data_IF_662319575395
#
_entry.id   IF_662319575395
#
_cell.length_a   1.000
_cell.length_b   1.000
_cell.length_c   1.000
_cell.angle_alpha   90.00
_cell.angle_beta   90.00
_cell.angle_gamma   90.00
#
_symmetry.space_group_name_H-M   'P 1'
#
loop_
_entity.id
_entity.type
_entity.pdbx_description
1 polymer ?
#
# COMPACT_ATOMS: atom_id res chain seq x y z
N UNK A 1 1.06 70.76 -18.16
CA UNK A 1 0.32 69.74 -19.23
C UNK A 1 0.06 68.28 -18.85
N UNK A 2 -0.62 67.86 -18.34
CA UNK A 2 -0.64 66.32 -17.65
C UNK A 2 -1.03 65.32 -18.65
N UNK A 3 -0.31 64.19 -18.99
CA UNK A 3 -0.23 62.92 -18.97
C UNK A 3 -0.96 61.76 -18.66
N UNK A 4 -2.01 61.37 -19.57
CA UNK A 4 -3.34 60.46 -19.03
C UNK A 4 -2.37 59.35 -18.67
N UNK A 5 -3.40 58.91 -17.42
CA UNK A 5 -3.26 57.52 -16.96
C UNK A 5 -4.12 56.52 -17.77
N UNK A 6 -3.13 55.13 -17.84
CA UNK A 6 -3.42 53.79 -18.25
C UNK A 6 -4.33 53.47 -17.28
N UNK A 7 -5.40 53.01 -17.21
CA UNK A 7 -6.19 52.04 -16.72
C UNK A 7 -6.23 50.57 -16.86
N UNK A 8 -5.24 49.80 -16.30
CA UNK A 8 -5.23 48.77 -16.38
C UNK A 8 -6.40 47.60 -16.40
N UNK A 9 -6.78 47.40 -17.53
CA UNK A 9 -7.74 46.33 -17.78
C UNK A 9 -7.33 44.81 -17.17
N UNK A 10 -8.75 44.96 -15.78
CA UNK A 10 -8.42 43.47 -15.21
C UNK A 10 -8.92 42.63 -16.38
N UNK A 11 -8.10 40.94 -16.37
CA UNK A 11 -8.37 40.10 -16.99
C UNK A 11 -9.42 39.49 -16.47
N UNK A 12 -10.83 39.25 -17.48
CA UNK A 12 -11.87 38.55 -16.86
C UNK A 12 -11.74 37.17 -17.92
N UNK A 13 -10.30 36.72 -17.45
CA UNK A 13 -10.54 35.05 -18.16
C UNK A 13 -10.30 34.12 -16.59
N UNK A 14 -10.58 34.45 -15.42
CA UNK A 14 -10.18 33.28 -15.22
C UNK A 14 -11.57 32.46 -14.10
N UNK A 15 -11.55 31.16 -14.62
CA UNK A 15 -12.68 30.82 -14.80
C UNK A 15 -13.13 29.64 -13.04
N UNK A 16 -12.47 29.94 -12.55
CA UNK A 16 -12.34 29.45 -11.54
C UNK A 16 -13.40 29.95 -10.26
N UNK A 17 -14.33 30.53 -10.96
CA UNK A 17 -15.48 30.98 -10.11
C UNK A 17 -16.80 30.72 -10.23
N UNK A 18 -17.40 30.01 -9.66
CA UNK A 18 -18.43 29.83 -9.72
C UNK A 18 -18.93 28.45 -10.22
N UNK A 19 -18.98 27.37 -10.15
CA UNK A 19 -19.48 25.96 -10.44
C UNK A 19 -19.40 24.63 -9.70
N UNK A 20 -20.66 24.57 -8.79
CA UNK A 20 -20.39 23.56 -7.89
C UNK A 20 -20.15 22.47 -9.11
N UNK A 21 -19.10 21.51 -8.12
CA UNK A 21 -18.70 19.91 -8.92
C UNK A 21 -20.38 19.46 -8.93
N UNK A 22 -21.54 19.36 -9.73
CA UNK A 22 -22.18 18.44 -10.09
C UNK A 22 -21.75 17.26 -10.85
N UNK A 23 -21.37 16.38 -10.65
CA UNK A 23 -21.40 15.19 -10.94
C UNK A 23 -22.10 14.73 -11.54
N UNK A 24 -22.61 14.87 -12.72
CA UNK A 24 -23.26 14.63 -13.79
C UNK A 24 -23.33 13.18 -13.66
N UNK A 25 -24.08 12.51 -13.36
CA UNK A 25 -24.00 10.84 -13.61
C UNK A 25 -24.09 10.80 -15.27
N UNK A 26 -23.41 10.34 -16.39
CA UNK A 26 -23.36 9.96 -17.64
C UNK A 26 -22.20 10.41 -18.63
N UNK A 27 -21.31 11.38 -18.03
CA UNK A 27 -20.15 11.59 -18.95
C UNK A 27 -18.91 10.61 -18.97
N UNK A 28 -19.12 9.94 -20.11
CA UNK A 28 -18.13 9.27 -20.10
C UNK A 28 -16.50 9.52 -20.36
N UNK A 29 -15.59 9.59 -19.98
CA UNK A 29 -14.49 10.00 -20.06
C UNK A 29 -13.95 9.52 -21.73
N UNK A 30 -14.02 10.32 -22.50
CA UNK A 30 -13.34 9.96 -23.74
C UNK A 30 -12.04 8.79 -23.45
N UNK A 31 -11.78 7.42 -23.75
CA UNK A 31 -10.80 6.83 -23.69
C UNK A 31 -11.02 5.52 -23.28
N UNK A 32 -9.90 4.70 -23.29
CA UNK A 32 -9.95 3.26 -23.41
C UNK A 32 -9.93 3.07 -21.64
N UNK A 33 -9.08 3.64 -20.33
CA UNK A 33 -8.72 3.42 -19.55
C UNK A 33 -9.88 3.88 -18.48
N UNK A 34 -10.74 4.22 -18.27
CA UNK A 34 -12.22 3.99 -17.22
C UNK A 34 -13.07 2.99 -17.76
N UNK A 35 -13.30 2.45 -18.57
CA UNK A 35 -14.22 0.91 -18.46
C UNK A 35 -13.04 0.14 -18.73
N UNK A 36 -11.69 -0.01 -18.86
CA UNK A 36 -11.24 -1.10 -18.81
C UNK A 36 -10.33 -1.32 -17.26
N UNK A 37 -10.17 -0.38 -16.18
CA UNK A 37 -10.38 0.18 -15.43
C UNK A 37 -11.49 -0.45 -14.24
N UNK A 38 -12.52 -0.06 -14.50
CA UNK A 38 -13.93 -0.90 -14.30
C UNK A 38 -14.20 -2.21 -14.37
N UNK A 39 -13.71 -2.74 -15.26
CA UNK A 39 -14.06 -4.02 -15.69
C UNK A 39 -13.31 -5.00 -14.85
N UNK A 40 -11.84 -4.41 -15.16
CA UNK A 40 -10.89 -4.79 -13.82
C UNK A 40 -11.29 -4.69 -12.31
N UNK A 41 -11.85 -3.81 -11.80
CA UNK A 41 -12.49 -3.57 -10.63
C UNK A 41 -13.54 -4.39 -10.01
N UNK A 42 -14.41 -4.76 -10.83
CA UNK A 42 -15.37 -5.59 -10.86
C UNK A 42 -14.87 -6.88 -10.93
N UNK A 43 -13.99 -7.76 -12.08
CA UNK A 43 -13.42 -8.41 -11.54
C UNK A 43 -12.51 -9.06 -10.58
N UNK A 44 -12.18 -8.26 -9.83
CA UNK A 44 -11.13 -8.49 -8.89
C UNK A 44 -12.05 -8.86 -7.56
N UNK A 45 -12.99 -7.53 -7.38
CA UNK A 45 -13.99 -7.67 -6.11
C UNK A 45 -14.70 -8.89 -6.07
N UNK A 46 -15.26 -9.22 -7.51
CA UNK A 46 -15.55 -10.91 -7.22
C UNK A 46 -14.64 -11.71 -7.00
N UNK A 47 -13.71 -11.83 -7.57
CA UNK A 47 -13.04 -12.83 -7.47
C UNK A 47 -12.15 -12.84 -6.36
N UNK A 48 -11.50 -12.04 -5.88
CA UNK A 48 -10.89 -11.70 -4.17
C UNK A 48 -12.19 -11.72 -2.76
N UNK A 49 -13.08 -12.03 -3.27
CA UNK A 49 -14.11 -12.36 -1.97
C UNK A 49 -13.59 -13.37 -0.73
N UNK A 50 -13.33 -13.90 -1.57
CA UNK A 50 -12.63 -15.14 -0.43
C UNK A 50 -11.26 -15.12 0.06
N UNK A 51 -10.31 -14.26 -0.98
CA UNK A 51 -9.19 -14.08 -0.32
C UNK A 51 -9.02 -13.07 0.74
N UNK A 52 -10.05 -12.09 0.55
CA UNK A 52 -10.29 -10.92 1.56
C UNK A 52 -11.11 -10.94 2.84
N UNK A 53 -11.73 -12.23 3.04
CA UNK A 53 -12.84 -12.35 3.93
C UNK A 53 -11.76 -13.29 4.86
N UNK A 54 -10.62 -14.13 3.86
CA UNK A 54 -9.79 -14.84 4.94
C UNK A 54 -8.74 -14.30 5.52
N UNK A 55 -8.15 -13.11 4.57
CA UNK A 55 -7.16 -12.28 4.96
C UNK A 55 -7.60 -11.13 6.45
N UNK A 56 -9.06 -10.89 6.11
CA UNK A 56 -9.68 -10.19 7.15
C UNK A 56 -9.77 -11.04 8.60
N UNK A 57 -9.88 -12.13 8.61
CA UNK A 57 -9.92 -12.75 9.49
C UNK A 57 -8.61 -13.27 10.23
N UNK A 58 -7.44 -13.17 9.69
CA UNK A 58 -6.13 -13.63 10.09
C UNK A 58 -6.17 -12.35 11.13
N UNK A 59 -6.46 -10.93 10.34
CA UNK A 59 -6.00 -9.68 10.82
C UNK A 59 -7.05 -9.25 11.82
N UNK A 60 -8.02 -9.94 12.11
CA UNK A 60 -8.88 -9.11 12.88
C UNK A 60 -8.95 -10.55 14.47
N UNK A 61 -8.69 -11.32 14.39
CA UNK A 61 -7.14 -11.99 14.89
C UNK A 61 -6.22 -11.89 15.84
N UNK A 62 -5.36 -11.37 14.90
CA UNK A 62 -4.27 -10.46 15.46
C UNK A 62 -4.47 -9.30 16.17
N UNK A 63 -5.45 -8.36 15.62
CA UNK A 63 -5.63 -6.91 16.61
C UNK A 63 -6.59 -7.38 17.62
N UNK A 64 -7.27 -8.38 17.63
CA UNK A 64 -7.94 -8.54 19.19
C UNK A 64 -6.95 -9.05 19.94
N UNK A 65 -6.07 -9.61 19.46
CA UNK A 65 -5.16 -9.99 20.38
C UNK A 65 -4.24 -8.87 21.39
N UNK A 66 -4.06 -7.84 20.40
CA UNK A 66 -3.55 -6.66 20.63
C UNK A 66 -2.08 -6.65 19.36
N UNK A 67 -2.23 -7.28 18.51
CA UNK A 67 -1.21 -7.33 17.42
C UNK A 67 -1.35 -5.89 16.20
N UNK A 68 -0.20 -5.59 15.63
CA UNK A 68 -0.22 -4.78 14.52
C UNK A 68 -0.53 -4.94 13.21
N UNK A 69 -0.59 -4.32 12.44
CA UNK A 69 -0.34 -4.85 10.95
C UNK A 69 0.66 -4.02 10.29
N UNK A 70 1.99 -4.70 10.06
CA UNK A 70 3.15 -4.56 9.53
C UNK A 70 2.54 -4.33 8.27
N UNK A 71 2.81 -2.63 7.20
CA UNK A 71 2.41 -2.55 6.02
C UNK A 71 4.00 -2.67 4.96
N UNK A 72 4.92 -3.12 4.17
CA UNK A 72 5.52 -3.21 3.35
C UNK A 72 5.35 -2.89 1.85
N UNK A 73 5.48 -1.94 0.86
CA UNK A 73 5.23 -1.89 -0.48
C UNK A 73 6.06 -1.50 -1.01
N UNK A 74 6.68 -2.23 -2.08
CA UNK A 74 7.54 -1.77 -3.52
C UNK A 74 7.97 -0.63 -3.67
N UNK A 75 6.67 0.22 -3.43
CA UNK A 75 6.73 1.61 -3.91
C UNK A 75 5.50 2.45 -3.69
N UNK A 76 4.73 2.26 -4.13
CA UNK A 76 3.49 2.96 -4.15
C UNK A 76 1.74 1.89 -4.04
N UNK A 77 1.75 1.33 -3.67
CA UNK A 77 0.28 0.29 -3.61
C UNK A 77 -0.49 0.72 -2.47
N UNK A 78 0.30 0.90 -1.11
CA UNK A 78 -0.28 0.38 0.05
C UNK A 78 -0.32 1.41 1.30
N UNK A 79 1.52 1.56 1.00
CA UNK A 79 1.94 2.48 2.39
C UNK A 79 1.28 3.66 2.55
N UNK A 80 1.22 4.69 1.22
CA UNK A 80 0.61 5.97 1.16
C UNK A 80 -0.42 6.14 1.26
N UNK A 81 -1.33 4.74 0.70
CA UNK A 81 -2.73 5.18 1.29
C UNK A 81 -3.63 4.57 2.58
N UNK A 82 -2.65 3.63 3.20
CA UNK A 82 -3.15 3.26 4.78
C UNK A 82 -2.40 3.50 5.36
N UNK A 83 -1.06 3.87 5.84
CA UNK A 83 -0.93 4.86 6.81
C UNK A 83 -0.80 6.03 6.86
N UNK A 84 -1.59 6.41 8.14
CA UNK A 84 -1.46 7.71 8.71
C UNK A 84 -3.01 8.37 8.35
N UNK A 85 -3.65 7.58 7.23
CA UNK A 85 -5.16 8.29 5.96
C UNK A 85 -6.17 8.32 7.28
N UNK A 86 -7.06 9.57 7.37
CA UNK A 86 -8.25 9.56 7.76
C UNK A 86 -9.17 8.38 6.97
N UNK A 87 -10.11 7.69 8.08
CA UNK A 87 -10.48 5.90 7.98
C UNK A 87 -9.50 5.26 7.61
N UNK A 88 -8.19 5.29 7.94
CA UNK A 88 -7.37 3.81 8.18
C UNK A 88 -7.50 3.66 9.71
N UNK A 89 -6.81 2.51 9.87
CA UNK A 89 -7.04 1.99 11.87
C UNK A 89 -5.46 2.16 11.93
N UNK A 90 -4.93 2.67 13.38
CA UNK A 90 -4.51 3.12 14.29
C UNK A 90 -3.49 1.73 14.20
N UNK A 91 -4.08 0.46 14.77
CA UNK A 91 -3.04 -0.43 14.33
C UNK A 91 -2.42 -0.87 12.96
N UNK A 92 -2.70 -0.35 11.94
CA UNK A 92 -1.83 0.01 10.66
C UNK A 92 -0.43 0.27 10.56
N UNK A 93 0.85 0.30 10.86
CA UNK A 93 1.73 0.62 10.54
C UNK A 93 3.08 0.57 9.41
N UNK A 94 3.77 1.50 9.17
CA UNK A 94 4.67 1.32 8.28
C UNK A 94 5.51 0.04 8.15
N UNK A 95 6.10 -0.52 7.75
CA UNK A 95 7.29 -1.39 8.14
C UNK A 95 7.97 -0.20 6.53
N UNK A 96 8.92 0.47 6.99
CA UNK A 96 9.63 1.74 5.77
C UNK A 96 11.23 1.16 6.68
N UNK A 97 11.98 0.92 5.30
CA UNK A 97 13.38 1.01 5.60
C UNK A 97 14.06 1.77 4.51
N UNK A 98 15.55 2.46 4.72
CA UNK A 98 16.30 2.69 3.84
C UNK A 98 17.81 2.01 4.58
N UNK A 99 18.68 2.04 3.59
CA UNK A 99 20.13 1.51 3.45
C UNK A 99 20.50 3.22 2.60
N UNK A 100 21.09 3.82 3.05
CA UNK A 100 22.01 4.96 2.12
C UNK A 100 23.79 4.57 2.55
N UNK A 101 24.36 4.63 1.25
CA UNK A 101 25.93 4.82 1.43
C UNK A 101 26.21 5.52 0.65
N UNK A 102 26.50 6.73 1.65
CA UNK A 102 27.00 7.49 1.19
C UNK A 102 29.13 7.59 0.81
N UNK A 103 29.32 7.63 -0.33
CA UNK A 103 30.99 7.42 -1.03
C UNK A 103 31.40 9.04 -0.66
N UNK A 104 32.91 9.12 -0.95
CA UNK A 104 33.57 10.57 -0.77
C UNK A 104 34.02 10.71 -2.30
N UNK A 105 33.41 9.66 -2.91
CA UNK A 105 34.23 9.84 -4.47
C UNK A 105 33.37 10.02 -5.48
N UNK A 106 33.73 11.03 -6.03
CA UNK A 106 32.91 12.12 -6.79
C UNK A 106 32.37 11.80 -8.27
N UNK A 107 32.70 10.71 -8.63
CA UNK A 107 32.89 10.48 -10.03
C UNK A 107 31.75 8.91 -10.21
N UNK A 108 31.90 8.25 -10.10
CA UNK A 108 31.03 7.31 -9.70
C UNK A 108 30.35 6.59 -8.91
N UNK A 109 28.75 6.72 -9.58
CA UNK A 109 27.63 6.54 -8.82
C UNK A 109 27.75 5.24 -7.96
N UNK A 110 27.97 4.65 -6.49
CA UNK A 110 27.88 3.61 -6.25
C UNK A 110 26.88 2.82 -7.11
N UNK A 111 27.49 1.73 -7.71
CA UNK A 111 27.01 0.40 -8.41
C UNK A 111 26.13 -0.58 -6.74
N UNK A 112 24.96 -0.23 -7.16
CA UNK A 112 24.58 -1.33 -5.50
C UNK A 112 24.87 -2.64 -6.45
N UNK A 113 25.45 -3.66 -5.87
CA UNK A 113 26.38 -4.57 -6.47
C UNK A 113 24.66 -5.52 -7.11
N UNK A 114 24.89 -5.85 -8.50
CA UNK A 114 23.15 -6.42 -8.69
C UNK A 114 23.35 -7.43 -8.38
N UNK A 115 24.48 -8.20 -7.70
CA UNK A 115 23.73 -9.64 -6.92
C UNK A 115 24.38 -9.51 -5.30
N UNK A 116 23.32 -8.48 -4.40
CA UNK A 116 23.40 -8.83 -3.17
C UNK A 116 23.48 -10.46 -2.73
N UNK A 117 25.03 -10.99 -2.10
CA UNK A 117 25.47 -12.16 -1.36
C UNK A 117 23.94 -12.28 -0.35
N UNK A 118 23.21 -13.61 -0.59
CA UNK A 118 22.21 -13.83 0.07
C UNK A 118 22.59 -13.44 1.67
N UNK A 119 23.28 -14.04 2.17
CA UNK A 119 23.64 -13.69 3.23
C UNK A 119 23.81 -12.06 3.63
N UNK A 120 23.92 -11.60 3.39
CA UNK A 120 23.88 -10.10 3.51
C UNK A 120 22.28 -9.22 3.25
N UNK A 121 21.88 -9.93 2.27
CA UNK A 121 20.37 -9.86 2.02
C UNK A 121 19.59 -10.38 3.73
N UNK A 122 19.74 -11.01 3.85
CA UNK A 122 19.29 -12.01 5.65
C UNK A 122 19.73 -11.30 6.20
N UNK A 123 20.81 -10.68 6.55
CA UNK A 123 21.05 -10.46 7.67
C UNK A 123 20.70 -8.77 8.23
N UNK A 124 20.30 -8.02 6.49
CA UNK A 124 19.95 -6.75 6.79
C UNK A 124 18.55 -7.01 6.99
N UNK A 125 17.65 -7.84 6.45
CA UNK A 125 16.39 -8.19 6.83
C UNK A 125 16.11 -8.40 8.16
N UNK A 126 16.73 -9.39 8.40
CA UNK A 126 16.72 -9.27 9.98
C UNK A 126 16.63 -8.68 10.78
N UNK A 127 18.00 -7.61 10.61
CA UNK A 127 17.74 -6.36 11.70
C UNK A 127 16.82 -5.65 11.26
N UNK A 128 16.11 -5.31 10.23
CA UNK A 128 14.79 -4.42 10.14
C UNK A 128 14.21 -5.29 10.77
N UNK A 129 13.58 -6.81 10.95
CA UNK A 129 12.22 -7.22 11.50
C UNK A 129 12.79 -7.22 13.43
N UNK A 130 13.88 -7.50 13.25
CA UNK A 130 14.15 -7.06 14.62
C UNK A 130 13.77 -5.73 15.36
N UNK A 131 14.35 -4.97 14.23
CA UNK A 131 14.55 -3.14 15.04
C UNK A 131 13.21 -2.85 15.02
N UNK A 132 12.22 -3.37 14.00
CA UNK A 132 11.03 -2.91 13.77
C UNK A 132 9.76 -3.56 15.03
N UNK A 133 10.44 -4.63 16.35
CA UNK A 133 9.27 -4.71 17.20
C UNK A 133 8.34 -5.53 16.55
N UNK A 134 8.63 -6.55 15.45
CA UNK A 134 6.99 -7.27 14.96
C UNK A 134 7.66 -8.45 15.60
N UNK A 135 6.56 -9.24 16.07
CA UNK A 135 6.39 -10.40 16.49
C UNK A 135 5.74 -11.23 16.30
N UNK A 136 5.33 -12.04 16.95
CA UNK A 136 4.48 -13.74 16.40
C UNK A 136 3.41 -13.81 16.27
N UNK A 137 2.76 -11.91 17.39
CA UNK A 137 1.35 -11.71 17.48
C UNK A 137 0.42 -10.77 16.41
N UNK A 138 1.45 -10.38 15.52
CA UNK A 138 1.91 -9.70 14.20
C UNK A 138 1.19 -10.03 13.15
N UNK A 139 0.88 -9.48 11.88
CA UNK A 139 0.75 -9.26 10.64
C UNK A 139 1.47 -8.80 9.42
N UNK A 140 2.64 -9.63 8.69
CA UNK A 140 3.01 -8.92 7.48
C UNK A 140 2.13 -8.91 6.09
N UNK A 141 1.99 -7.22 6.05
CA UNK A 141 1.51 -6.83 4.65
C UNK A 141 1.73 -6.80 3.43
N UNK A 142 2.13 -7.55 2.59
CA UNK A 142 3.57 -7.22 1.72
C UNK A 142 2.46 -7.06 0.58
N UNK A 143 3.29 -5.74 -0.31
CA UNK A 143 2.61 -5.42 -1.64
C UNK A 143 3.53 -5.57 -2.48
N UNK A 144 4.04 -6.23 -3.58
CA UNK A 144 4.78 -6.22 -4.77
C UNK A 144 4.09 -6.95 -5.89
N UNK A 145 3.67 -6.21 -6.89
CA UNK A 145 3.05 -6.57 -8.28
C UNK A 145 3.52 -7.83 -8.75
N UNK A 146 4.79 -8.14 -9.33
CA UNK A 146 5.55 -8.96 -9.31
C UNK A 146 6.02 -10.34 -8.00
N UNK A 147 5.67 -9.88 -6.86
CA UNK A 147 6.17 -10.43 -5.89
C UNK A 147 8.03 -11.67 -6.22
N UNK A 148 8.79 -10.75 -7.02
CA UNK A 148 9.70 -12.07 -7.68
C UNK A 148 10.97 -10.92 -6.24
N UNK A 149 10.59 -9.50 -6.57
CA UNK A 149 12.08 -8.83 -5.87
C UNK A 149 12.61 -9.16 -4.81
N UNK A 150 14.23 -9.75 -4.55
CA UNK A 150 14.69 -9.95 -3.27
C UNK A 150 13.93 -9.91 -2.22
N UNK A 151 14.31 -8.28 -1.86
CA UNK A 151 14.21 -7.61 -0.08
C UNK A 151 12.33 -8.60 -0.11
N UNK A 152 11.58 -8.43 -0.50
CA UNK A 152 9.92 -8.75 -0.11
C UNK A 152 9.68 -10.36 0.23
N UNK A 153 10.95 -11.18 -0.83
CA UNK A 153 10.52 -12.51 -1.07
C UNK A 153 11.57 -12.61 0.76
N UNK A 154 12.59 -12.30 0.84
CA UNK A 154 13.10 -12.03 1.77
C UNK A 154 12.56 -11.64 3.68
N UNK A 155 11.96 -10.44 3.42
CA UNK A 155 11.11 -10.21 4.40
C UNK A 155 9.85 -11.29 4.63
N UNK A 156 8.95 -12.30 3.94
CA UNK A 156 8.44 -12.62 3.50
C UNK A 156 8.75 -14.48 4.38
N UNK A 157 10.03 -14.68 3.87
CA UNK A 157 11.00 -15.98 4.59
C UNK A 157 10.78 -15.84 5.86
N UNK A 158 11.41 -14.46 6.50
CA UNK A 158 11.99 -14.34 7.61
C UNK A 158 10.65 -13.92 8.20
N UNK A 159 9.78 -13.20 8.32
CA UNK A 159 8.42 -13.46 9.11
C UNK A 159 7.80 -14.57 9.19
N UNK A 160 7.75 -15.59 8.07
CA UNK A 160 6.91 -16.81 8.64
C UNK A 160 7.81 -17.55 9.26
N UNK A 161 9.37 -17.80 9.27
CA UNK A 161 10.41 -18.12 10.64
C UNK A 161 10.22 -17.80 12.07
N UNK A 162 9.45 -16.72 12.01
CA UNK A 162 9.36 -15.52 13.30
C UNK A 162 7.67 -16.12 13.74
N UNK A 163 7.07 -16.91 12.86
CA UNK A 163 5.51 -17.27 12.90
C UNK A 163 4.80 -16.20 12.80
N UNK A 164 5.16 -15.23 12.11
CA UNK A 164 4.25 -13.92 11.45
C UNK A 164 3.65 -14.27 10.24
N UNK A 165 2.12 -14.12 10.34
CA UNK A 165 0.93 -14.74 9.21
C UNK A 165 1.59 -13.16 8.15
N UNK A 166 1.46 -13.91 6.80
CA UNK A 166 2.07 -13.38 5.49
C UNK A 166 0.83 -13.35 4.83
N UNK A 167 0.45 -12.13 4.10
CA UNK A 167 -0.68 -11.41 3.64
C UNK A 167 0.08 -10.39 2.18
N UNK A 168 0.10 -11.23 0.85
CA UNK A 168 0.17 -10.38 0.23
C UNK A 168 -0.76 -10.14 -0.61
N UNK A 169 0.07 -9.16 -1.57
CA UNK A 169 -1.21 -7.83 -2.67
C UNK A 169 0.05 -8.33 -3.90
N UNK A 170 -0.33 -8.93 -4.73
CA UNK A 170 0.74 -9.55 -6.07
C UNK A 170 -0.15 -10.06 -7.16
N UNK A 171 0.11 -9.62 -8.14
CA UNK A 171 -0.28 -10.17 -9.83
C UNK A 171 0.44 -11.86 -9.86
N UNK A 172 -0.33 -13.00 -9.61
CA UNK A 172 0.15 -14.01 -10.51
C UNK A 172 0.89 -14.10 -11.62
N UNK A 173 -0.46 -13.31 -12.20
CA UNK A 173 0.10 -13.57 -13.92
C UNK A 173 1.32 -12.66 -14.14
N UNK A 174 1.37 -11.62 -13.45
CA UNK A 174 2.56 -11.29 -14.12
C UNK A 174 4.11 -11.23 -13.11
N UNK A 175 4.17 -11.84 -12.02
CA UNK A 175 4.88 -13.01 -11.06
C UNK A 175 5.22 -14.06 -12.16
N UNK A 176 4.41 -14.50 -12.64
CA UNK A 176 5.12 -15.97 -13.43
C UNK A 176 5.52 -15.48 -14.55
N UNK A 177 5.21 -14.85 -15.47
CA UNK A 177 5.86 -13.52 -16.73
C UNK A 177 7.43 -13.18 -16.60
N UNK A 178 7.62 -13.00 -15.29
CA UNK A 178 9.18 -12.70 -14.41
C UNK A 178 9.91 -13.72 -14.13
N UNK A 179 11.49 -13.96 -14.18
CA UNK A 179 12.12 -15.07 -13.42
C UNK A 179 11.90 -14.14 -12.10
N UNK A 180 12.35 -15.53 -10.82
CA UNK A 180 12.43 -15.51 -9.73
C UNK A 180 13.81 -14.95 -9.52
N UNK A 181 13.63 -13.56 -8.46
CA UNK A 181 15.18 -12.69 -8.43
C UNK A 181 15.87 -13.02 -7.16
N UNK A 182 15.21 -13.61 -6.28
CA UNK A 182 15.73 -14.16 -4.76
C UNK A 182 16.43 -15.36 -5.07
N UNK A 183 17.78 -15.21 -4.40
CA UNK A 183 18.74 -17.03 -4.29
C UNK A 183 18.14 -17.95 -4.14
N UNK A 184 17.03 -17.76 -3.39
CA UNK A 184 16.26 -19.22 -3.11
C UNK A 184 15.05 -19.76 -4.27
N UNK A 185 15.29 -18.98 -5.37
CA UNK A 185 14.37 -19.05 -6.19
C UNK A 185 12.75 -19.05 -6.24
N UNK A 186 12.27 -18.66 -4.73
CA UNK A 186 11.19 -18.43 -4.49
C UNK A 186 10.87 -16.93 -4.87
N UNK A 187 9.38 -16.86 -4.80
CA UNK A 187 8.40 -15.76 -5.05
C UNK A 187 7.45 -15.35 -3.79
N UNK A 188 6.95 -14.31 -3.63
CA UNK A 188 5.64 -13.99 -2.58
C UNK A 188 4.99 -15.34 -2.40
N UNK A 189 4.32 -15.41 -3.99
CA UNK A 189 3.30 -16.58 -3.95
C UNK A 189 3.70 -18.09 -3.09
N UNK A 190 4.64 -17.94 -3.11
CA UNK A 190 5.21 -19.65 -2.99
C UNK A 190 5.00 -19.53 -1.09
N UNK A 191 5.33 -17.78 -0.37
CA UNK A 191 5.44 -17.90 0.87
C UNK A 191 4.30 -17.50 1.74
N UNK A 192 3.55 -16.89 1.10
CA UNK A 192 2.40 -16.00 1.43
C UNK A 192 1.60 -17.03 1.89
N UNK A 193 1.07 -16.71 2.92
CA UNK A 193 -0.20 -17.59 3.80
C UNK A 193 -1.65 -17.24 3.24
N UNK A 194 -1.70 -15.74 2.86
CA UNK A 194 -3.40 -15.30 1.79
C UNK A 194 -2.71 -14.36 0.87
N UNK A 195 -3.36 -14.56 -0.06
CA UNK A 195 -2.91 -14.10 -1.61
C UNK A 195 -4.20 -13.23 -1.93
N UNK A 196 -4.24 -11.81 -1.93
CA UNK A 196 -5.01 -10.98 -2.59
C UNK A 196 -4.43 -10.32 -3.88
N UNK A 197 -5.01 -11.07 -4.95
CA UNK A 197 -4.54 -10.87 -6.66
C UNK A 197 -4.93 -9.58 -6.53
N UNK A 198 -3.82 -8.68 -6.91
CA UNK A 198 -3.93 -7.45 -7.92
C UNK A 198 -3.68 -7.68 -9.52
N UNK A 199 -4.41 -8.62 -10.20
CA UNK A 199 -4.16 -8.57 -11.34
C UNK A 199 -4.26 -7.89 -12.52
N UNK A 200 -3.02 -6.83 -12.29
CA UNK A 200 -3.30 -6.01 -13.82
C UNK A 200 -3.18 -6.48 -15.13
N UNK A 201 -2.86 -5.43 -15.92
CA UNK A 201 -2.39 -6.08 -17.74
C UNK A 201 -0.68 -5.92 -16.82
N UNK A 202 -0.33 -7.11 -18.05
CA UNK A 202 1.20 -7.00 -17.88
C UNK A 202 1.92 -5.57 -18.27
N UNK A 203 2.75 -5.47 -17.60
CA UNK A 203 3.58 -4.50 -17.31
C UNK A 203 2.82 -3.36 -16.87
N UNK A 204 1.54 -3.36 -16.52
CA UNK A 204 0.70 -2.73 -15.39
C UNK A 204 0.39 -1.28 -16.39
N UNK A 205 0.06 -1.50 -17.43
CA UNK A 205 -0.12 -0.71 -18.53
C UNK A 205 -1.58 -1.02 -19.11
N UNK A 206 -3.02 -0.14 -18.88
CA UNK A 206 -4.36 -0.62 -18.87
C UNK A 206 -4.39 -0.13 -20.58
N UNK A 207 -3.91 1.06 -21.22
CA UNK A 207 -4.18 1.69 -22.44
C UNK A 207 -3.36 2.13 -23.56
N UNK A 208 -3.91 1.51 -24.86
CA UNK A 208 -3.23 1.70 -25.96
C UNK A 208 -3.74 2.72 -26.84
N UNK A 209 -2.47 3.78 -26.97
CA UNK A 209 -3.10 5.02 -27.70
C UNK A 209 -2.01 4.57 -29.29
N UNK A 210 -3.34 4.89 -30.40
CA UNK A 210 -1.98 4.84 -31.68
C UNK A 210 -0.77 5.91 -31.74
N UNK A 211 0.02 5.22 -32.37
CA UNK A 211 1.33 6.18 -32.54
C UNK A 211 2.14 6.60 -31.39
N UNK A 212 1.77 5.56 -30.13
CA UNK A 212 2.17 5.84 -28.74
C UNK A 212 2.81 3.85 -28.86
N UNK A 213 4.27 3.79 -28.36
CA UNK A 213 5.27 2.68 -29.03
C UNK A 213 4.82 1.91 -27.88
N UNK A 214 4.18 2.46 -26.74
CA UNK A 214 3.87 1.54 -25.26
C UNK A 214 2.85 1.70 -24.51
N UNK A 215 2.21 1.32 -23.56
CA UNK A 215 0.68 1.43 -23.55
C UNK A 215 1.32 2.20 -21.80
N UNK A 216 -0.05 3.16 -22.09
CA UNK A 216 -0.17 3.92 -20.61
C UNK A 216 -1.05 3.67 -19.56
N UNK A 217 -1.08 4.18 -18.45
CA UNK A 217 -1.85 4.34 -17.43
C UNK A 217 -1.81 3.04 -16.57
N UNK A 218 -1.23 2.67 -15.54
CA UNK A 218 -0.83 1.98 -15.04
C UNK A 218 -2.38 1.70 -13.90
N UNK A 219 -2.45 0.33 -13.44
CA UNK A 219 -3.61 0.16 -12.88
C UNK A 219 -3.64 -0.62 -11.26
N UNK A 220 -2.11 -0.98 -11.49
CA UNK A 220 -1.96 -1.74 -9.89
C UNK A 220 -2.04 -1.00 -8.60
N UNK A 221 -1.99 0.20 -8.60
CA UNK A 221 -2.43 1.27 -7.41
C UNK A 221 -3.44 1.43 -7.06
N UNK A 222 -4.40 2.03 -7.92
CA UNK A 222 -5.93 1.68 -8.17
C UNK A 222 -6.72 0.45 -7.57
N UNK A 223 -6.33 -0.43 -8.24
CA UNK A 223 -6.81 -1.95 -7.81
C UNK A 223 -6.08 -2.04 -6.07
N UNK A 224 -5.24 -2.25 -5.82
CA UNK A 224 -4.48 -2.28 -4.87
C UNK A 224 -4.89 -1.75 -3.56
N UNK A 225 -5.65 0.26 -4.08
CA UNK A 225 -6.13 0.66 -3.10
C UNK A 225 -7.40 0.36 -2.86
N UNK A 226 -8.85 -0.42 -3.81
CA UNK A 226 -9.85 -0.79 -3.63
C UNK A 226 -10.10 -1.49 -2.70
N UNK A 227 -9.07 -2.81 -3.14
CA UNK A 227 -8.87 -4.04 -2.48
C UNK A 227 -8.65 -3.88 -0.82
N UNK A 228 -7.56 -3.11 -0.87
CA UNK A 228 -7.02 -2.73 0.66
C UNK A 228 -7.96 -2.13 1.88
N UNK A 229 -8.68 -1.38 1.07
CA UNK A 229 -10.12 -0.23 1.91
C UNK A 229 -11.14 -1.52 1.91
N UNK A 230 -10.87 -2.21 0.88
CA UNK A 230 -12.03 -3.46 1.20
C UNK A 230 -11.72 -4.50 2.22
N UNK A 231 -9.90 -4.70 2.13
CA UNK A 231 -9.96 -5.24 3.66
C UNK A 231 -10.34 -4.48 4.97
N UNK A 232 -9.73 -3.02 4.87
CA UNK A 232 -10.17 -2.66 6.19
C UNK A 232 -11.69 -2.75 6.49
N UNK A 233 -12.56 -2.78 5.87
CA UNK A 233 -13.88 -2.59 5.63
C UNK A 233 -14.24 -3.83 6.93
N UNK A 234 -13.75 -5.02 5.99
CA UNK A 234 -13.91 -6.06 6.56
C UNK A 234 -13.38 -6.69 8.06
N UNK A 235 -12.24 -6.09 8.15
CA UNK A 235 -11.52 -6.44 9.81
C UNK A 235 -12.08 -5.53 10.76
N UNK A 236 -12.90 -4.48 10.09
CA UNK A 236 -13.39 -3.44 10.82
C UNK A 236 -14.62 -3.78 11.28
N UNK A 237 -15.63 -4.53 10.53
CA UNK A 237 -16.82 -4.88 10.37
C UNK A 237 -16.68 -6.36 11.33
N UNK A 238 -15.87 -7.24 11.48
CA UNK A 238 -15.42 -8.14 12.35
C UNK A 238 -15.01 -8.21 13.42
N UNK A 239 -14.28 -6.94 14.02
CA UNK A 239 -14.12 -6.37 15.38
C UNK A 239 -15.31 -5.82 15.54
N UNK A 240 -15.98 -5.14 15.24
CA UNK A 240 -16.78 -4.40 15.63
C UNK A 240 -18.28 -6.21 15.89
N UNK A 241 -18.68 -6.30 15.35
CA UNK A 241 -19.76 -7.33 15.30
C UNK A 241 -19.17 -8.38 16.27
N UNK A 242 -17.34 -8.53 16.89
CA UNK A 242 -17.04 -8.89 18.33
C UNK A 242 -17.04 -8.06 19.32
N UNK A 243 -17.89 -6.93 19.20
CA UNK A 243 -17.77 -5.95 20.22
C UNK A 243 -16.29 -5.16 20.90
N UNK A 244 -15.45 -5.20 19.86
CA UNK A 244 -14.15 -4.87 19.90
C UNK A 244 -14.33 -3.79 19.00
N UNK A 245 -14.69 -2.87 18.37
CA UNK A 245 -14.34 -2.23 16.74
C UNK A 245 -12.71 -1.58 17.57
N UNK A 246 -12.36 -1.36 16.30
CA UNK A 246 -10.20 -0.83 16.20
C UNK A 246 -10.78 0.81 16.19
N UNK A 247 -9.84 1.41 16.68
CA UNK A 247 -9.47 2.63 16.73
C UNK A 247 -9.18 3.51 15.12
N UNK A 248 -9.96 4.40 15.06
CA UNK A 248 -10.10 4.54 13.56
C UNK A 248 -9.47 6.06 13.72
N UNK A 249 -8.62 5.99 12.23
CA UNK A 249 -7.77 7.78 12.71
C UNK A 249 -8.87 8.81 11.70
N UNK A 250 -8.86 9.73 12.68
CA UNK A 250 -10.14 10.87 11.99
C UNK A 250 -9.26 11.50 11.16
N UNK A 251 -9.91 12.70 10.62
CA UNK A 251 -9.39 13.10 9.33
C UNK A 251 -8.58 14.81 9.99
N UNK A 252 -7.83 15.26 10.02
CA UNK A 252 -7.23 16.33 10.67
C UNK A 252 -7.74 17.83 10.27
N UNK A 253 -8.74 17.59 9.39
CA UNK A 253 -9.25 19.02 9.10
C UNK A 253 -10.88 18.78 10.12
N UNK A 254 -10.76 17.93 11.11
CA UNK A 254 -11.95 17.94 12.57
C UNK A 254 -11.02 18.54 13.30
N UNK A 255 -12.20 19.69 14.38
CA UNK A 255 -11.77 20.34 15.07
C UNK A 255 -11.34 19.59 16.40
N UNK A 256 -10.21 19.44 16.94
CA UNK A 256 -9.46 18.54 17.93
C UNK A 256 -9.21 16.95 17.83
N UNK A 257 -9.15 17.04 16.30
CA UNK A 257 -9.39 15.22 15.83
C UNK A 257 -7.80 15.02 16.04
N UNK A 258 -6.85 16.31 15.92
CA UNK A 258 -5.24 15.79 16.16
C UNK A 258 -4.96 15.20 17.61
N UNK A 259 -5.66 15.49 18.66
CA UNK A 259 -5.88 15.57 20.21
C UNK A 259 -6.02 14.28 20.43
N UNK A 260 -7.54 13.54 19.55
CA UNK A 260 -8.00 12.65 19.80
C UNK A 260 -7.48 11.14 19.27
N UNK A 261 -6.64 11.66 17.95
CA UNK A 261 -5.97 11.04 17.18
C UNK A 261 -4.64 10.43 18.25
N UNK A 262 -3.97 11.19 18.80
CA UNK A 262 -2.57 11.29 19.50
C UNK A 262 -3.29 10.55 20.69
N UNK A 263 -4.47 10.81 21.52
CA UNK A 263 -4.70 10.21 22.47
C UNK A 263 -4.84 8.29 21.46
N UNK A 264 -5.70 8.23 20.84
CA UNK A 264 -5.74 7.31 20.44
C UNK A 264 -4.58 6.25 20.31
N UNK A 265 -3.52 6.75 19.74
CA UNK A 265 -2.25 6.10 19.21
C UNK A 265 -1.77 5.55 20.70
N UNK A 266 -1.55 6.78 21.38
CA UNK A 266 -1.08 6.53 22.71
C UNK A 266 -1.60 5.23 23.95
N UNK A 267 -3.18 5.00 23.56
CA UNK A 267 -3.44 4.55 24.31
C UNK A 267 -3.79 2.73 23.88
N UNK A 268 -3.48 2.90 22.60
CA UNK A 268 -3.09 1.42 21.63
C UNK A 268 -1.58 1.06 22.02
N UNK A 269 -0.47 1.80 21.92
CA UNK A 269 0.78 1.79 22.24
C UNK A 269 1.00 1.14 23.85
N UNK A 270 0.21 1.86 24.65
CA UNK A 270 0.19 1.43 26.00
C UNK A 270 -0.33 -0.30 26.44
N UNK A 271 -1.43 -0.25 25.72
CA UNK A 271 -2.20 -1.49 25.83
C UNK A 271 -1.06 -2.47 25.01
N UNK A 272 -0.57 -2.48 24.07
CA UNK A 272 0.64 -3.32 23.33
C UNK A 272 1.28 -3.75 24.28
N UNK A 273 2.10 -2.28 24.84
CA UNK A 273 3.24 -2.97 25.77
C UNK A 273 2.83 -3.57 26.89
N UNK A 274 1.28 -3.37 27.22
CA UNK A 274 0.97 -4.36 28.94
C UNK A 274 0.83 -5.80 27.80
N UNK A 275 0.19 -5.87 26.86
CA UNK A 275 -0.27 -7.43 26.49
C UNK A 275 1.15 -8.33 25.86
N UNK A 276 2.43 -7.30 25.63
CA UNK A 276 3.66 -7.86 24.86
C UNK A 276 4.62 -8.09 25.34
N UNK A 277 4.68 -7.39 26.45
CA UNK A 277 5.66 -7.76 27.99
C UNK A 277 5.77 -9.16 28.68
#
# INVERSE_FOLDING_TARGET
MPSRGSRGMLDERNPCRAGGLGLHAGQHLDGDFWPATRALLDRLMRQERAALAEAAGVIADRMAAGGEVFVYDTGHMLERELIHRAGGLVAWVPLSFRLEVNTTLIHEMPRVPSDPRADHLAAFVGYVLDASGMTAGDVLLLASVTGSRPVPVELALQARARSVPVIAFTSPTFAQAVPAQHPTGRRLLDLADVIIRNDGAQGDAAVSVPGVPHPIAPTSGITAAVLAWSLVERVTRILADRGDPPDVIESMNLAGASERNRARAELFRRTREERGG
#
